data_IF_679655842252
#
_entry.id   IF_679655842252
#
_cell.length_a   1.000
_cell.length_b   1.000
_cell.length_c   1.000
_cell.angle_alpha   90.00
_cell.angle_beta   90.00
_cell.angle_gamma   90.00
#
_symmetry.space_group_name_H-M   'P 1'
#
loop_
_entity.id
_entity.type
_entity.pdbx_description
1 polymer ?
2 non-polymer ?
3 non-polymer ?
4 non-polymer ?
5 non-polymer ?
6 water ?
#
# COMPACT_ATOMS: atom_id res chain seq x y z
N UNK A 20 -11.80 -2.35 18.59
CA UNK A 20 -10.37 -2.22 18.82
C UNK A 20 -9.70 -1.31 17.78
N UNK A 21 -8.81 -0.44 18.25
CA UNK A 21 -8.07 0.48 17.39
C UNK A 21 -6.64 0.60 17.90
N UNK A 22 -5.71 0.75 16.96
CA UNK A 22 -4.30 1.01 17.25
C UNK A 22 -4.01 2.44 16.85
N UNK A 23 -3.18 3.13 17.63
CA UNK A 23 -2.83 4.51 17.36
C UNK A 23 -1.52 4.55 16.57
N UNK A 24 -1.59 5.08 15.36
CA UNK A 24 -0.45 5.15 14.45
C UNK A 24 -0.21 6.61 14.12
N UNK A 25 0.82 7.21 14.71
CA UNK A 25 1.14 8.62 14.53
C UNK A 25 -0.02 9.51 14.96
N UNK A 26 -0.63 9.21 16.09
CA UNK A 26 -1.79 9.95 16.52
C UNK A 26 -3.05 9.75 15.70
N UNK A 27 -3.03 8.83 14.74
CA UNK A 27 -4.18 8.49 13.91
C UNK A 27 -4.72 7.15 14.38
N UNK A 28 -6.03 7.03 14.51
CA UNK A 28 -6.64 5.76 14.92
C UNK A 28 -6.85 4.86 13.72
N UNK A 29 -6.40 3.62 13.81
CA UNK A 29 -6.60 2.61 12.79
C UNK A 29 -7.42 1.47 13.36
N UNK A 30 -8.59 1.20 12.76
CA UNK A 30 -9.42 0.09 13.20
C UNK A 30 -8.73 -1.25 12.93
N UNK A 31 -8.85 -2.18 13.88
CA UNK A 31 -8.19 -3.47 13.78
C UNK A 31 -8.89 -4.44 12.84
N UNK A 32 -10.13 -4.16 12.46
CA UNK A 32 -10.87 -4.91 11.48
C UNK A 32 -11.52 -3.91 10.55
N UNK A 33 -11.59 -4.24 9.25
CA UNK A 33 -11.87 -3.23 8.25
C UNK A 33 -12.36 -3.89 6.98
N UNK A 34 -13.52 -3.44 6.48
CA UNK A 34 -14.01 -3.85 5.17
C UNK A 34 -13.89 -2.68 4.19
N UNK A 35 -13.11 -2.81 3.14
CA UNK A 35 -12.87 -1.68 2.21
C UNK A 35 -14.16 -1.24 1.53
N UNK A 36 -14.18 -0.02 0.99
CA UNK A 36 -15.40 0.48 0.34
C UNK A 36 -15.98 -0.50 -0.66
N UNK A 37 -17.30 -0.68 -0.58
CA UNK A 37 -18.14 -1.57 -1.40
C UNK A 37 -17.91 -3.05 -1.16
N UNK A 38 -17.17 -3.41 -0.11
CA UNK A 38 -16.83 -4.81 0.14
C UNK A 38 -17.39 -5.24 1.48
N UNK A 39 -17.79 -6.51 1.55
CA UNK A 39 -18.23 -7.08 2.82
C UNK A 39 -17.24 -8.09 3.36
N UNK A 40 -16.08 -8.24 2.71
CA UNK A 40 -15.02 -9.09 3.22
C UNK A 40 -14.27 -8.34 4.32
N UNK A 41 -14.33 -8.85 5.54
CA UNK A 41 -13.68 -8.20 6.68
C UNK A 41 -12.21 -8.59 6.71
N UNK A 42 -11.33 -7.58 6.69
CA UNK A 42 -9.89 -7.76 6.77
C UNK A 42 -9.36 -7.39 8.15
N UNK A 43 -8.32 -8.10 8.58
CA UNK A 43 -7.60 -7.80 9.82
C UNK A 43 -6.42 -6.87 9.58
N UNK A 44 -6.18 -5.95 10.53
CA UNK A 44 -4.97 -5.15 10.52
C UNK A 44 -3.77 -6.04 10.82
N UNK A 45 -2.80 -6.08 9.90
CA UNK A 45 -1.63 -6.92 10.06
C UNK A 45 -0.44 -6.14 10.60
N UNK A 46 -0.27 -4.89 10.14
CA UNK A 46 0.85 -4.06 10.57
C UNK A 46 0.60 -2.63 10.15
N UNK A 47 1.43 -1.74 10.68
CA UNK A 47 1.22 -0.31 10.48
C UNK A 47 2.57 0.40 10.48
N UNK A 48 2.60 1.59 9.90
CA UNK A 48 3.83 2.33 9.84
C UNK A 48 3.65 3.70 9.22
N UNK A 49 4.69 4.23 8.59
CA UNK A 49 4.62 5.59 8.04
C UNK A 49 5.48 5.67 6.79
N UNK A 50 5.29 6.76 6.04
CA UNK A 50 6.19 7.13 4.96
C UNK A 50 6.63 8.58 5.17
N UNK A 51 7.62 9.02 4.38
CA UNK A 51 8.20 10.34 4.56
C UNK A 51 8.33 11.10 3.26
N UNK A 52 8.70 12.38 3.40
CA UNK A 52 9.14 13.24 2.31
C UNK A 52 10.28 14.10 2.83
N UNK A 53 10.85 14.94 1.95
CA UNK A 53 11.98 15.79 2.31
C UNK A 53 11.91 17.07 1.52
N UNK A 54 12.31 18.18 2.15
CA UNK A 54 12.50 19.46 1.49
C UNK A 54 13.91 19.92 1.86
N UNK A 55 14.81 19.95 0.89
CA UNK A 55 16.19 20.41 1.08
C UNK A 55 16.84 19.76 2.31
N UNK A 56 16.72 18.42 2.39
CA UNK A 56 17.25 17.51 3.42
C UNK A 56 16.42 17.47 4.71
N UNK A 57 15.46 18.36 4.92
CA UNK A 57 14.63 18.29 6.12
C UNK A 57 13.66 17.12 5.97
N UNK A 58 13.70 16.18 6.90
CA UNK A 58 12.84 14.99 6.83
C UNK A 58 11.48 15.32 7.44
N UNK A 59 10.42 14.97 6.72
CA UNK A 59 9.06 15.33 7.10
C UNK A 59 8.21 14.06 7.10
N UNK A 60 7.52 13.79 8.20
CA UNK A 60 6.63 12.65 8.28
C UNK A 60 5.40 12.91 7.40
N UNK A 61 5.19 12.05 6.40
CA UNK A 61 4.25 12.32 5.31
C UNK A 61 2.91 11.64 5.49
N UNK A 62 2.86 10.32 5.76
CA UNK A 62 1.62 9.58 5.95
C UNK A 62 1.77 8.58 7.09
N UNK A 63 0.63 8.17 7.64
CA UNK A 63 0.54 6.96 8.44
C UNK A 63 -0.19 5.91 7.62
N UNK A 64 0.14 4.64 7.82
CA UNK A 64 -0.58 3.67 7.01
C UNK A 64 -0.75 2.35 7.74
N UNK A 65 -1.77 1.63 7.32
CA UNK A 65 -2.03 0.30 7.86
C UNK A 65 -2.26 -0.69 6.74
N UNK A 66 -1.68 -1.88 6.89
CA UNK A 66 -1.86 -2.94 5.92
C UNK A 66 -2.79 -3.99 6.50
N UNK A 67 -3.82 -4.34 5.74
CA UNK A 67 -4.91 -5.22 6.13
C UNK A 67 -4.93 -6.44 5.23
N UNK A 68 -5.36 -7.58 5.77
CA UNK A 68 -5.55 -8.79 4.95
C UNK A 68 -6.52 -9.74 5.64
N UNK A 69 -7.07 -10.68 4.87
CA UNK A 69 -7.85 -11.75 5.49
C UNK A 69 -6.94 -12.52 6.45
N UNK A 70 -7.42 -12.89 7.63
CA UNK A 70 -6.53 -13.51 8.62
C UNK A 70 -5.88 -14.81 8.16
N UNK A 71 -6.43 -15.48 7.13
CA UNK A 71 -5.80 -16.68 6.61
C UNK A 71 -4.43 -16.40 5.97
N UNK A 72 -4.02 -15.13 5.89
CA UNK A 72 -2.68 -14.83 5.40
C UNK A 72 -1.61 -15.49 6.27
N UNK A 73 -1.88 -15.64 7.57
CA UNK A 73 -0.92 -16.32 8.45
C UNK A 73 -0.67 -17.77 8.03
N UNK A 74 -1.74 -18.50 7.68
CA UNK A 74 -1.58 -19.89 7.29
C UNK A 74 -0.87 -20.02 5.95
N UNK A 75 -1.17 -19.14 4.99
CA UNK A 75 -0.42 -19.13 3.75
C UNK A 75 1.08 -18.95 3.97
N UNK A 76 1.46 -18.19 4.99
CA UNK A 76 2.86 -17.88 5.26
C UNK A 76 3.39 -18.67 6.45
N UNK A 77 2.91 -19.91 6.59
CA UNK A 77 3.22 -20.72 7.75
C UNK A 77 4.71 -20.95 7.91
N UNK A 78 5.42 -21.18 6.79
CA UNK A 78 6.84 -21.50 6.83
C UNK A 78 7.68 -20.40 7.46
N UNK A 79 7.15 -19.19 7.63
CA UNK A 79 7.91 -18.07 8.19
C UNK A 79 7.72 -17.91 9.69
N UNK A 80 6.78 -18.64 10.29
CA UNK A 80 6.55 -18.53 11.73
C UNK A 80 7.80 -18.94 12.49
N UNK A 81 8.05 -18.24 13.60
CA UNK A 81 9.18 -18.53 14.46
C UNK A 81 10.52 -17.96 14.02
N UNK A 82 10.68 -17.59 12.76
CA UNK A 82 11.94 -17.03 12.30
C UNK A 82 12.11 -15.61 12.83
N UNK A 83 13.35 -15.12 12.79
CA UNK A 83 13.62 -13.78 13.29
C UNK A 83 13.19 -12.75 12.26
N UNK A 84 12.67 -11.62 12.76
CA UNK A 84 12.18 -10.56 11.87
C UNK A 84 13.28 -10.08 10.94
N UNK A 85 14.50 -9.94 11.47
CA UNK A 85 15.62 -9.55 10.64
C UNK A 85 15.80 -10.47 9.45
N UNK A 86 15.59 -11.77 9.64
CA UNK A 86 15.73 -12.70 8.52
C UNK A 86 14.58 -12.59 7.53
N UNK A 87 13.40 -12.13 7.96
CA UNK A 87 12.28 -11.98 7.04
C UNK A 87 12.46 -10.78 6.12
N UNK A 88 12.85 -9.62 6.67
CA UNK A 88 12.89 -8.40 5.86
C UNK A 88 14.16 -8.29 5.03
N UNK A 89 15.12 -9.18 5.23
CA UNK A 89 16.42 -9.06 4.57
C UNK A 89 16.32 -9.34 3.07
N UNK A 90 17.17 -8.67 2.30
CA UNK A 90 17.25 -8.93 0.86
C UNK A 90 17.47 -10.42 0.61
N UNK A 91 16.80 -10.91 -0.44
CA UNK A 91 16.87 -12.28 -0.94
C UNK A 91 16.32 -13.31 0.05
N UNK A 92 15.62 -12.88 1.09
CA UNK A 92 15.01 -13.84 2.00
C UNK A 92 13.89 -14.65 1.34
N UNK A 93 13.26 -14.10 0.30
CA UNK A 93 12.11 -14.71 -0.31
C UNK A 93 10.78 -14.38 0.34
N UNK A 94 10.80 -13.76 1.53
CA UNK A 94 9.56 -13.44 2.24
C UNK A 94 8.73 -12.41 1.48
N UNK A 95 9.38 -11.36 0.96
CA UNK A 95 8.66 -10.26 0.30
C UNK A 95 7.79 -10.79 -0.83
N UNK A 96 8.37 -11.60 -1.72
CA UNK A 96 7.60 -12.11 -2.86
C UNK A 96 6.41 -12.95 -2.40
N UNK A 97 6.60 -13.79 -1.37
CA UNK A 97 5.50 -14.62 -0.92
C UNK A 97 4.37 -13.77 -0.36
N UNK A 98 4.73 -12.75 0.43
CA UNK A 98 3.73 -11.85 1.00
C UNK A 98 2.91 -11.17 -0.09
N UNK A 99 3.58 -10.74 -1.17
CA UNK A 99 2.96 -9.99 -2.26
C UNK A 99 2.04 -10.89 -3.08
N UNK A 100 2.38 -12.17 -3.22
CA UNK A 100 1.62 -13.05 -4.10
C UNK A 100 0.54 -13.87 -3.40
N UNK A 101 0.49 -13.90 -2.07
CA UNK A 101 -0.54 -14.63 -1.34
C UNK A 101 -1.93 -14.34 -1.90
N UNK A 102 -2.73 -15.34 -2.32
CA UNK A 102 -4.04 -15.04 -2.94
C UNK A 102 -5.18 -14.90 -1.93
N UNK A 103 -5.08 -13.92 -1.05
CA UNK A 103 -6.22 -13.46 -0.26
C UNK A 103 -6.39 -11.97 -0.52
N UNK A 104 -7.52 -11.43 -0.07
CA UNK A 104 -7.77 -10.00 -0.22
C UNK A 104 -6.86 -9.19 0.71
N UNK A 105 -6.40 -8.04 0.22
CA UNK A 105 -5.50 -7.18 0.98
C UNK A 105 -5.91 -5.73 0.76
N UNK A 106 -5.52 -4.87 1.69
CA UNK A 106 -5.77 -3.45 1.52
C UNK A 106 -4.74 -2.64 2.29
N UNK A 107 -4.54 -1.41 1.84
CA UNK A 107 -3.71 -0.43 2.52
C UNK A 107 -4.56 0.81 2.76
N UNK A 108 -4.59 1.27 4.00
CA UNK A 108 -5.16 2.58 4.32
C UNK A 108 -4.04 3.57 4.60
N UNK A 109 -4.05 4.68 3.87
CA UNK A 109 -3.08 5.76 3.99
C UNK A 109 -3.81 6.97 4.56
N UNK A 110 -3.27 7.57 5.62
CA UNK A 110 -3.80 8.80 6.18
C UNK A 110 -2.74 9.88 6.05
N UNK A 111 -3.08 10.98 5.36
CA UNK A 111 -2.09 12.02 5.03
C UNK A 111 -1.80 12.88 6.26
N UNK A 112 -0.52 12.98 6.62
CA UNK A 112 -0.09 13.84 7.73
C UNK A 112 0.32 15.21 7.25
N UNK A 113 1.10 15.29 6.18
CA UNK A 113 1.51 16.57 5.60
C UNK A 113 0.85 16.66 4.22
N UNK A 114 0.10 17.74 4.00
CA UNK A 114 -0.71 17.83 2.80
C UNK A 114 0.12 17.98 1.52
N UNK A 115 -0.45 17.51 0.42
CA UNK A 115 0.26 17.52 -0.86
C UNK A 115 -0.78 17.65 -1.96
N UNK A 116 -0.39 18.26 -3.08
CA UNK A 116 -1.24 18.26 -4.27
C UNK A 116 -1.23 16.90 -4.94
N UNK A 117 -2.32 16.60 -5.66
CA UNK A 117 -2.46 15.29 -6.28
C UNK A 117 -1.43 15.00 -7.35
N UNK A 118 -1.09 15.99 -8.18
CA UNK A 118 -0.15 15.73 -9.27
C UNK A 118 1.23 15.33 -8.76
N UNK A 119 1.85 16.03 -7.81
CA UNK A 119 3.14 15.56 -7.29
C UNK A 119 3.08 14.17 -6.68
N UNK A 120 2.01 13.86 -5.94
CA UNK A 120 1.86 12.52 -5.37
C UNK A 120 1.76 11.46 -6.46
N UNK A 121 0.90 11.68 -7.45
CA UNK A 121 0.73 10.71 -8.50
C UNK A 121 1.98 10.55 -9.34
N UNK A 122 2.72 11.65 -9.56
CA UNK A 122 3.95 11.58 -10.33
C UNK A 122 5.03 10.80 -9.59
N UNK A 123 5.05 10.89 -8.26
CA UNK A 123 5.97 10.09 -7.48
C UNK A 123 5.60 8.62 -7.52
N UNK A 124 4.31 8.28 -7.45
CA UNK A 124 3.89 6.90 -7.68
C UNK A 124 4.36 6.42 -9.04
N UNK A 125 4.14 7.23 -10.08
CA UNK A 125 4.57 6.87 -11.42
C UNK A 125 6.06 6.58 -11.48
N UNK A 126 6.87 7.43 -10.84
CA UNK A 126 8.32 7.20 -10.85
C UNK A 126 8.67 5.88 -10.17
N UNK A 127 8.12 5.63 -8.98
CA UNK A 127 8.49 4.42 -8.23
C UNK A 127 7.97 3.15 -8.92
N UNK A 128 6.76 3.20 -9.50
CA UNK A 128 6.23 2.02 -10.18
C UNK A 128 6.98 1.74 -11.48
N UNK A 129 7.32 2.79 -12.23
CA UNK A 129 8.13 2.62 -13.44
C UNK A 129 9.45 1.94 -13.11
N UNK A 130 10.11 2.37 -12.02
CA UNK A 130 11.36 1.72 -11.61
C UNK A 130 11.17 0.21 -11.45
N UNK A 131 10.12 -0.20 -10.76
CA UNK A 131 9.92 -1.62 -10.49
C UNK A 131 9.53 -2.38 -11.74
N UNK A 132 8.74 -1.77 -12.63
CA UNK A 132 8.33 -2.46 -13.85
C UNK A 132 9.49 -2.59 -14.84
N UNK A 133 10.33 -1.56 -14.94
CA UNK A 133 11.49 -1.66 -15.82
C UNK A 133 12.47 -2.71 -15.29
N UNK A 134 12.58 -2.84 -13.96
CA UNK A 134 13.40 -3.89 -13.37
C UNK A 134 12.97 -5.29 -13.80
N UNK A 135 11.67 -5.51 -14.03
CA UNK A 135 11.14 -6.82 -14.39
C UNK A 135 10.98 -6.99 -15.90
N UNK A 136 11.34 -5.99 -16.69
CA UNK A 136 11.11 -5.98 -18.14
C UNK A 136 9.61 -6.03 -18.46
N UNK A 137 8.82 -5.32 -17.66
CA UNK A 137 7.38 -5.27 -17.81
C UNK A 137 6.87 -3.88 -18.18
N UNK A 138 7.74 -2.96 -18.57
CA UNK A 138 7.29 -1.60 -18.89
C UNK A 138 7.07 -1.47 -20.40
N UNK A 139 6.05 -2.18 -20.87
CA UNK A 139 5.65 -2.11 -22.27
C UNK A 139 4.62 -0.99 -22.44
N UNK A 140 4.04 -0.90 -23.64
CA UNK A 140 3.10 0.20 -23.93
C UNK A 140 1.89 0.16 -23.00
N UNK A 141 1.37 -1.02 -22.67
CA UNK A 141 0.17 -1.08 -21.85
C UNK A 141 0.44 -0.50 -20.47
N UNK A 142 1.56 -0.90 -19.86
CA UNK A 142 1.87 -0.47 -18.51
C UNK A 142 2.15 1.04 -18.45
N UNK A 143 2.83 1.58 -19.47
CA UNK A 143 3.13 3.00 -19.51
C UNK A 143 1.86 3.85 -19.58
N UNK A 144 0.87 3.38 -20.35
CA UNK A 144 -0.39 4.13 -20.40
C UNK A 144 -1.22 3.94 -19.14
N UNK A 145 -1.11 2.79 -18.47
CA UNK A 145 -1.81 2.63 -17.20
C UNK A 145 -1.26 3.60 -16.15
N UNK A 146 0.06 3.85 -16.14
CA UNK A 146 0.62 4.79 -15.17
C UNK A 146 0.23 6.23 -15.51
N UNK A 147 0.23 6.59 -16.80
CA UNK A 147 -0.20 7.92 -17.19
C UNK A 147 -1.64 8.19 -16.75
N UNK A 148 -2.51 7.19 -16.87
CA UNK A 148 -3.90 7.41 -16.50
C UNK A 148 -4.07 7.50 -14.98
N UNK A 149 -3.21 6.81 -14.23
CA UNK A 149 -3.23 6.92 -12.78
C UNK A 149 -2.82 8.33 -12.33
N UNK A 150 -1.77 8.88 -12.96
CA UNK A 150 -1.38 10.26 -12.66
C UNK A 150 -2.53 11.21 -12.95
N UNK A 151 -3.20 11.02 -14.09
CA UNK A 151 -4.31 11.88 -14.48
C UNK A 151 -5.48 11.78 -13.52
N UNK A 152 -5.72 10.59 -12.95
CA UNK A 152 -6.76 10.49 -11.91
C UNK A 152 -6.39 11.34 -10.69
N UNK A 153 -5.12 11.33 -10.28
CA UNK A 153 -4.75 12.06 -9.06
C UNK A 153 -4.63 13.55 -9.29
N UNK A 154 -4.32 13.96 -10.51
CA UNK A 154 -3.96 15.36 -10.77
C UNK A 154 -4.99 16.39 -10.31
N UNK A 155 -6.30 16.23 -10.53
CA UNK A 155 -7.23 17.28 -10.09
C UNK A 155 -7.49 17.30 -8.58
N UNK A 156 -6.98 16.34 -7.82
CA UNK A 156 -7.26 16.30 -6.40
C UNK A 156 -6.24 17.10 -5.59
N UNK A 157 -6.68 17.58 -4.44
CA UNK A 157 -5.81 18.02 -3.37
C UNK A 157 -5.89 16.97 -2.28
N UNK A 158 -4.78 16.75 -1.58
CA UNK A 158 -4.69 15.76 -0.50
C UNK A 158 -4.26 16.49 0.77
N UNK A 159 -5.18 17.19 1.43
CA UNK A 159 -4.82 17.92 2.64
C UNK A 159 -4.54 16.98 3.80
N UNK A 160 -4.00 17.54 4.88
CA UNK A 160 -3.86 16.80 6.12
C UNK A 160 -5.19 16.15 6.48
N UNK A 161 -5.14 14.87 6.88
CA UNK A 161 -6.33 14.11 7.20
C UNK A 161 -6.95 13.33 6.07
N UNK A 162 -6.55 13.57 4.82
CA UNK A 162 -7.15 12.83 3.71
C UNK A 162 -6.87 11.34 3.88
N UNK A 163 -7.83 10.52 3.42
CA UNK A 163 -7.70 9.07 3.42
C UNK A 163 -7.63 8.56 1.99
N UNK A 164 -6.69 7.65 1.75
CA UNK A 164 -6.62 6.89 0.51
C UNK A 164 -6.70 5.41 0.87
N UNK A 165 -7.54 4.66 0.15
CA UNK A 165 -7.63 3.20 0.31
C UNK A 165 -7.21 2.55 -1.01
N UNK A 166 -6.26 1.61 -0.93
CA UNK A 166 -5.93 0.72 -2.04
C UNK A 166 -6.39 -0.68 -1.64
N UNK A 167 -7.27 -1.28 -2.43
CA UNK A 167 -7.85 -2.58 -2.11
C UNK A 167 -7.58 -3.56 -3.24
N UNK A 168 -6.83 -4.63 -2.93
CA UNK A 168 -6.53 -5.72 -3.86
C UNK A 168 -7.53 -6.83 -3.59
N UNK A 169 -8.69 -6.78 -4.24
CA UNK A 169 -9.64 -7.88 -4.07
C UNK A 169 -9.06 -9.16 -4.64
N UNK A 170 -8.47 -9.06 -5.82
CA UNK A 170 -7.54 -10.03 -6.39
C UNK A 170 -6.16 -9.41 -6.44
N UNK A 171 -5.09 -10.20 -6.57
CA UNK A 171 -3.77 -9.60 -6.77
C UNK A 171 -3.67 -8.82 -8.08
N UNK A 172 -4.65 -8.95 -8.99
CA UNK A 172 -4.53 -8.45 -10.35
C UNK A 172 -5.23 -7.12 -10.58
N UNK A 173 -5.95 -6.57 -9.61
CA UNK A 173 -6.55 -5.25 -9.73
C UNK A 173 -6.41 -4.48 -8.41
N UNK A 174 -6.62 -3.17 -8.48
CA UNK A 174 -6.64 -2.33 -7.29
C UNK A 174 -7.84 -1.40 -7.39
N UNK A 175 -8.71 -1.46 -6.38
CA UNK A 175 -9.76 -0.47 -6.23
C UNK A 175 -9.24 0.67 -5.35
N UNK A 176 -9.33 1.90 -5.86
CA UNK A 176 -8.82 3.08 -5.18
C UNK A 176 -10.00 3.92 -4.71
N UNK A 177 -10.04 4.22 -3.42
CA UNK A 177 -11.06 5.05 -2.81
C UNK A 177 -10.37 6.22 -2.12
N UNK A 178 -10.98 7.39 -2.18
CA UNK A 178 -10.31 8.61 -1.71
C UNK A 178 -11.30 9.53 -1.01
N UNK A 179 -10.92 10.04 0.17
CA UNK A 179 -11.74 11.03 0.88
C UNK A 179 -10.82 12.14 1.39
N UNK A 180 -10.85 13.28 0.70
CA UNK A 180 -10.05 14.43 1.10
C UNK A 180 -10.50 14.97 2.45
N UNK A 181 -11.81 14.91 2.72
CA UNK A 181 -12.39 15.40 3.97
C UNK A 181 -12.05 14.49 5.15
N UNK A 182 -11.46 13.32 4.91
CA UNK A 182 -11.01 12.48 5.99
C UNK A 182 -12.05 11.53 6.55
N UNK A 183 -13.11 11.25 5.81
CA UNK A 183 -14.02 10.16 6.13
C UNK A 183 -13.53 8.88 5.44
N UNK A 184 -14.19 7.77 5.74
CA UNK A 184 -13.98 6.52 4.99
C UNK A 184 -14.98 6.50 3.84
N UNK A 185 -14.53 6.42 2.59
CA UNK A 185 -15.47 6.47 1.47
C UNK A 185 -16.37 5.25 1.43
N UNK A 186 -17.50 5.43 0.74
CA UNK A 186 -18.44 4.35 0.50
C UNK A 186 -18.41 3.83 -0.94
N UNK A 187 -17.77 4.55 -1.86
CA UNK A 187 -17.68 4.12 -3.25
C UNK A 187 -16.21 4.13 -3.66
N UNK A 188 -15.86 3.34 -4.69
CA UNK A 188 -14.48 3.42 -5.18
C UNK A 188 -14.43 4.46 -6.29
N UNK A 189 -13.31 5.18 -6.37
CA UNK A 189 -13.14 6.27 -7.33
C UNK A 189 -12.39 5.86 -8.59
N UNK A 190 -11.57 4.83 -8.54
CA UNK A 190 -10.73 4.51 -9.68
C UNK A 190 -10.31 3.05 -9.54
N UNK A 191 -10.10 2.37 -10.67
CA UNK A 191 -9.67 0.98 -10.64
C UNK A 191 -8.47 0.79 -11.56
N UNK A 192 -7.36 0.32 -11.00
CA UNK A 192 -6.23 -0.13 -11.80
C UNK A 192 -6.52 -1.55 -12.27
N UNK A 193 -6.66 -1.72 -13.59
CA UNK A 193 -6.97 -3.03 -14.15
C UNK A 193 -5.76 -3.74 -14.74
N UNK A 194 -4.61 -3.08 -14.80
CA UNK A 194 -3.39 -3.70 -15.33
C UNK A 194 -2.72 -4.51 -14.23
N UNK A 195 -2.58 -5.83 -14.47
CA UNK A 195 -2.10 -6.74 -13.42
C UNK A 195 -0.67 -6.43 -12.99
N UNK A 196 0.17 -5.98 -13.91
CA UNK A 196 1.56 -5.72 -13.54
C UNK A 196 1.67 -4.44 -12.72
N UNK A 197 0.87 -3.42 -13.04
CA UNK A 197 0.87 -2.21 -12.22
C UNK A 197 0.33 -2.53 -10.83
N UNK A 198 -0.69 -3.41 -10.76
CA UNK A 198 -1.29 -3.76 -9.47
C UNK A 198 -0.28 -4.44 -8.57
N UNK A 199 0.50 -5.37 -9.12
CA UNK A 199 1.50 -6.03 -8.28
C UNK A 199 2.63 -5.08 -7.92
N UNK A 200 3.03 -4.21 -8.86
CA UNK A 200 4.10 -3.25 -8.55
C UNK A 200 3.69 -2.28 -7.45
N UNK A 201 2.41 -1.90 -7.39
CA UNK A 201 1.97 -1.02 -6.30
C UNK A 201 2.01 -1.73 -4.95
N UNK A 202 1.74 -3.05 -4.92
CA UNK A 202 1.89 -3.73 -3.65
C UNK A 202 3.37 -3.87 -3.28
N UNK A 203 4.25 -4.05 -4.27
CA UNK A 203 5.69 -4.12 -4.04
C UNK A 203 6.24 -2.81 -3.47
N UNK A 204 5.65 -1.69 -3.85
CA UNK A 204 6.08 -0.40 -3.33
C UNK A 204 6.04 -0.36 -1.81
N UNK A 205 5.07 -1.05 -1.19
CA UNK A 205 4.90 -1.06 0.27
C UNK A 205 5.48 -2.28 0.96
N UNK A 206 5.49 -3.45 0.31
CA UNK A 206 5.92 -4.67 0.95
C UNK A 206 7.14 -5.32 0.30
N UNK A 207 7.72 -4.70 -0.72
CA UNK A 207 8.86 -5.25 -1.40
C UNK A 207 10.21 -5.01 -0.72
N UNK A 208 11.26 -5.52 -1.36
CA UNK A 208 12.62 -5.37 -0.85
C UNK A 208 13.05 -3.91 -0.78
N UNK A 209 12.55 -3.08 -1.69
CA UNK A 209 12.85 -1.66 -1.71
C UNK A 209 11.69 -0.81 -1.19
N UNK A 210 10.95 -1.34 -0.21
CA UNK A 210 9.75 -0.67 0.29
C UNK A 210 10.03 0.77 0.69
N UNK A 211 9.04 1.63 0.43
CA UNK A 211 9.10 3.01 0.89
C UNK A 211 8.67 3.15 2.33
N UNK A 212 8.25 2.07 2.97
CA UNK A 212 7.86 2.08 4.39
C UNK A 212 8.46 0.86 5.08
N UNK A 213 9.77 0.89 5.36
CA UNK A 213 10.38 -0.18 6.17
C UNK A 213 9.67 -0.39 7.49
N UNK A 214 9.10 0.67 8.07
CA UNK A 214 8.33 0.53 9.30
C UNK A 214 7.13 -0.39 9.11
N UNK A 215 6.28 -0.10 8.11
CA UNK A 215 5.12 -0.97 7.89
C UNK A 215 5.53 -2.41 7.60
N UNK A 216 6.55 -2.61 6.77
CA UNK A 216 6.96 -3.97 6.41
C UNK A 216 7.48 -4.73 7.64
N UNK A 217 8.31 -4.07 8.46
CA UNK A 217 8.79 -4.69 9.68
C UNK A 217 7.63 -5.06 10.60
N UNK A 218 6.62 -4.20 10.67
CA UNK A 218 5.44 -4.44 11.51
C UNK A 218 4.66 -5.66 11.03
N UNK A 219 4.46 -5.78 9.70
CA UNK A 219 3.80 -6.97 9.14
C UNK A 219 4.61 -8.23 9.41
N UNK A 220 5.93 -8.17 9.19
CA UNK A 220 6.75 -9.34 9.42
C UNK A 220 6.71 -9.79 10.87
N UNK A 221 6.62 -8.84 11.81
CA UNK A 221 6.49 -9.23 13.22
C UNK A 221 5.22 -10.03 13.45
N UNK A 222 4.12 -9.60 12.83
CA UNK A 222 2.84 -10.25 13.05
C UNK A 222 2.80 -11.65 12.41
N UNK A 223 3.38 -11.80 11.23
CA UNK A 223 3.47 -13.12 10.61
C UNK A 223 4.41 -14.02 11.41
N UNK A 224 5.55 -13.50 11.84
CA UNK A 224 6.52 -14.34 12.54
C UNK A 224 6.08 -14.66 13.97
N UNK A 225 5.13 -13.92 14.52
CA UNK A 225 4.58 -14.20 15.85
C UNK A 225 3.82 -15.52 15.87
#
# INVERSE_FOLDING_TARGET
>A
MNHKVHHHHHHIEGRHMGLQVVNVEGIDFATKFAPPTSSTELDLIGHGNTGMEIETVEIRFTAMGFYAEPSISEHLQKWKGKAVSELVEDDSGFHKELIQVPVEKAVRISIIKGIKGLPYGSALQSSLRDRLVNDDKFEEEEEEALEKLVEFFQPHNLPKGANIIYHWATPDTVKISLSEEGKIPDEVSYTIEDANVAEALLDLYLGENTITPSTLSSVAEAIAAQVA
#
